data_IF_066581655939
#
_entry.id   IF_066581655939
#
_cell.length_a   1.000
_cell.length_b   1.000
_cell.length_c   1.000
_cell.angle_alpha   90.00
_cell.angle_beta   90.00
_cell.angle_gamma   90.00
#
_symmetry.space_group_name_H-M   'P 1'
#
loop_
_entity.id
_entity.type
_entity.pdbx_description
1 polymer ?
#
# COMPACT_ATOMS: atom_id res chain seq x y z
N UNK A 1 -19.51 17.37 -4.44
CA UNK A 1 -20.06 17.33 -3.78
C UNK A 1 -19.23 17.89 -2.22
N UNK A 2 -18.98 16.31 -1.54
CA UNK A 2 -18.21 15.93 -0.76
C UNK A 2 -16.41 15.82 -0.66
N UNK A 3 -15.59 16.67 -1.91
CA UNK A 3 -14.16 16.56 -1.94
C UNK A 3 -13.58 17.62 -1.24
N UNK A 4 -12.69 16.76 -1.12
CA UNK A 4 -11.43 17.72 -0.12
C UNK A 4 -11.16 19.01 -1.03
N UNK A 5 -10.82 18.94 -2.10
CA UNK A 5 -10.62 20.22 -2.90
C UNK A 5 -11.26 19.04 -4.28
N UNK A 6 -12.21 20.59 -5.13
CA UNK A 6 -12.70 20.45 -5.99
C UNK A 6 -12.70 21.40 -6.95
N UNK A 7 -12.34 21.42 -8.05
CA UNK A 7 -12.80 22.12 -9.35
C UNK A 7 -13.85 22.50 -9.98
N UNK A 8 -14.57 23.33 -10.27
CA UNK A 8 -15.61 23.27 -10.88
C UNK A 8 -15.43 24.21 -12.28
N UNK A 9 -14.97 23.86 -13.67
CA UNK A 9 -14.61 25.02 -14.89
C UNK A 9 -15.99 26.05 -15.32
N UNK A 10 -16.14 26.77 -15.27
CA UNK A 10 -16.72 28.01 -15.88
C UNK A 10 -16.05 29.10 -17.09
N UNK A 11 -16.88 29.56 -17.66
CA UNK A 11 -16.99 30.20 -18.70
C UNK A 11 -15.02 31.33 -18.27
N UNK A 12 -15.39 31.77 -17.20
CA UNK A 12 -14.41 32.63 -16.58
C UNK A 12 -13.28 31.93 -16.33
N UNK A 13 -13.15 30.73 -16.10
CA UNK A 13 -12.02 29.97 -15.41
C UNK A 13 -12.65 28.92 -14.65
N UNK A 14 -12.50 28.58 -12.88
CA UNK A 14 -12.74 27.87 -12.34
C UNK A 14 -13.29 28.10 -10.62
N UNK A 15 -14.55 27.97 -10.49
CA UNK A 15 -14.30 27.57 -8.87
C UNK A 15 -14.32 26.43 -8.30
N UNK A 16 -13.20 27.36 -7.01
CA UNK A 16 -12.90 25.99 -6.12
C UNK A 16 -13.28 25.85 -5.22
N UNK A 17 -14.00 24.35 -4.61
CA UNK A 17 -14.62 24.00 -3.45
C UNK A 17 -13.44 23.76 -2.64
N UNK A 18 -13.48 23.70 -1.70
CA UNK A 18 -12.65 22.43 -0.55
C UNK A 18 -13.03 22.33 0.86
N UNK A 19 -12.74 21.24 1.74
CA UNK A 19 -12.98 20.69 2.83
C UNK A 19 -14.76 20.15 2.88
N UNK A 20 -14.73 19.23 2.10
CA UNK A 20 -15.61 18.56 2.01
C UNK A 20 -15.49 16.79 2.38
N UNK A 21 -15.86 16.10 2.91
CA UNK A 21 -16.25 14.93 3.24
C UNK A 21 -17.17 13.76 2.60
N UNK A 22 -16.79 12.43 2.69
CA UNK A 22 -17.92 11.33 2.27
C UNK A 22 -17.61 10.45 3.67
N UNK A 23 -17.17 10.78 4.80
CA UNK A 23 -16.83 9.88 6.20
C UNK A 23 -17.84 9.64 6.31
N UNK A 24 -18.16 9.19 7.81
CA UNK A 24 -19.29 8.48 8.75
C UNK A 24 -20.11 10.07 8.87
N UNK A 25 -19.45 11.38 8.82
CA UNK A 25 -20.15 12.80 8.88
C UNK A 25 -20.13 13.19 7.61
N UNK A 26 -20.95 12.96 6.49
CA UNK A 26 -21.09 13.77 5.02
C UNK A 26 -20.72 15.31 5.08
N UNK A 27 -20.43 16.06 4.34
CA UNK A 27 -20.05 17.87 4.25
C UNK A 27 -20.05 18.04 2.61
N UNK A 28 -20.88 18.61 2.66
CA UNK A 28 -20.25 19.70 1.27
C UNK A 28 -19.18 20.64 1.08
N UNK A 29 -18.64 20.33 0.27
CA UNK A 29 -17.09 21.49 -0.10
C UNK A 29 -17.16 22.84 -0.03
N UNK A 30 -17.21 23.90 0.83
CA UNK A 30 -17.46 25.13 1.27
C UNK A 30 -17.16 25.58 -0.33
N UNK A 31 -17.17 26.82 -1.05
CA UNK A 31 -16.66 27.59 -2.05
C UNK A 31 -15.73 28.31 -1.44
N UNK A 32 -14.70 28.36 -2.14
CA UNK A 32 -13.31 29.24 -1.32
C UNK A 32 -13.05 30.69 -2.63
N UNK A 33 -13.43 29.97 -3.96
CA UNK A 33 -12.77 31.23 -4.88
C UNK A 33 -13.60 30.86 -5.55
N UNK A 34 -14.06 31.54 -6.75
CA UNK A 34 -14.68 31.87 -8.18
C UNK A 34 -13.97 32.73 -9.23
N UNK A 35 -13.74 32.24 -10.29
CA UNK A 35 -13.68 32.66 -11.41
C UNK A 35 -11.63 32.68 -11.36
N UNK A 36 -11.29 31.80 -11.16
CA UNK A 36 -9.63 31.18 -11.04
C UNK A 36 -9.35 31.04 -12.21
N UNK A 37 -8.01 31.28 -12.43
CA UNK A 37 -7.18 30.74 -13.71
C UNK A 37 -6.44 29.20 -13.59
N UNK A 38 -5.95 28.44 -14.10
CA UNK A 38 -5.26 27.24 -13.95
C UNK A 38 -4.09 27.64 -12.83
N UNK A 39 -3.65 28.70 -13.24
CA UNK A 39 -2.18 28.53 -12.40
C UNK A 39 -2.62 29.29 -10.66
N UNK A 40 -3.58 30.23 -10.68
CA UNK A 40 -4.09 30.37 -9.24
C UNK A 40 -4.90 29.25 -8.77
N UNK A 41 -5.70 27.90 -9.45
CA UNK A 41 -6.21 27.01 -8.89
C UNK A 41 -4.88 26.10 -8.23
N UNK A 42 -3.79 26.21 -8.81
CA UNK A 42 -2.55 24.95 -8.54
C UNK A 42 -1.92 25.99 -7.11
N UNK A 43 -1.83 27.51 -7.25
CA UNK A 43 -1.30 28.12 -6.44
C UNK A 43 -1.59 28.29 -5.26
N UNK A 44 -2.80 27.98 -4.70
CA UNK A 44 -3.92 28.17 -4.05
C UNK A 44 -4.47 26.81 -3.31
N UNK A 45 -4.28 25.88 -4.31
CA UNK A 45 -4.21 24.11 -3.65
C UNK A 45 -3.14 23.97 -2.83
N UNK A 46 -2.00 24.66 -3.57
CA UNK A 46 -0.53 24.12 -2.82
C UNK A 46 -0.01 24.77 -1.59
N UNK A 47 -0.21 25.77 -1.10
CA UNK A 47 -0.84 26.90 0.00
C UNK A 47 -1.95 26.03 0.71
N UNK A 48 -2.79 25.75 0.36
CA UNK A 48 -4.01 25.41 1.32
C UNK A 48 -3.35 24.49 1.85
N UNK A 49 -3.02 23.25 1.15
CA UNK A 49 -2.11 22.37 1.78
C UNK A 49 -1.26 22.57 2.54
N UNK A 50 0.04 23.19 2.14
CA UNK A 50 0.63 23.65 3.19
C UNK A 50 0.69 24.17 4.17
N UNK A 51 -0.78 24.88 4.28
CA UNK A 51 -1.16 25.49 5.44
C UNK A 51 -1.84 24.83 6.63
N UNK A 52 -2.91 23.74 5.48
CA UNK A 52 -3.07 22.20 6.52
C UNK A 52 -2.52 21.24 6.83
N UNK A 53 -0.96 21.06 6.34
CA UNK A 53 -0.04 19.87 6.94
C UNK A 53 0.33 20.77 8.23
N UNK A 54 1.04 22.12 8.28
CA UNK A 54 1.30 22.68 9.50
C UNK A 54 0.34 22.81 10.46
N UNK A 55 -0.81 23.30 10.66
CA UNK A 55 -1.93 23.38 11.51
C UNK A 55 -2.73 22.46 11.73
N UNK A 56 -3.07 20.97 11.24
CA UNK A 56 -3.72 20.11 11.16
C UNK A 56 -2.93 19.07 12.62
N UNK A 57 -4.15 18.69 13.40
CA UNK A 57 -3.53 17.57 14.10
C UNK A 57 -3.29 16.16 13.28
N UNK A 58 -2.96 15.53 14.11
CA UNK A 58 -2.35 13.59 12.96
C UNK A 58 -3.83 13.40 12.93
N UNK A 59 -3.94 12.90 11.94
CA UNK A 59 -5.13 11.85 11.58
C UNK A 59 -6.48 12.87 11.19
N UNK A 60 -6.44 13.96 11.13
CA UNK A 60 -7.43 14.98 11.28
C UNK A 60 -8.08 15.50 9.75
N UNK A 61 -9.20 15.17 9.04
CA UNK A 61 -9.68 15.41 7.40
C UNK A 61 -9.64 16.79 7.62
N UNK A 62 -9.56 17.17 6.58
CA UNK A 62 -9.59 18.52 6.10
C UNK A 62 -11.28 19.77 6.24
N UNK A 63 -11.95 18.34 6.11
CA UNK A 63 -13.24 18.82 6.65
C UNK A 63 -13.75 19.15 8.27
N UNK A 64 -12.33 18.54 8.82
CA UNK A 64 -12.45 18.50 10.18
C UNK A 64 -11.95 19.78 11.18
N UNK A 65 -10.42 19.68 10.10
CA UNK A 65 -9.68 21.14 10.32
C UNK A 65 -10.40 22.00 10.22
N UNK A 66 -10.82 22.54 9.19
CA UNK A 66 -11.41 24.07 8.65
C UNK A 66 -12.63 24.44 9.83
N UNK A 67 -13.73 22.95 10.39
CA UNK A 67 -14.55 23.86 11.21
C UNK A 67 -13.56 24.24 12.67
N UNK A 68 -12.56 23.75 13.11
CA UNK A 68 -11.92 23.90 14.14
C UNK A 68 -10.97 25.17 13.67
N UNK A 69 -10.65 25.23 12.95
CA UNK A 69 -10.17 26.84 12.49
C UNK A 69 -10.49 27.81 12.73
N UNK A 70 -9.94 28.68 13.58
CA UNK A 70 -10.23 30.21 14.14
C UNK A 70 -10.68 30.61 13.03
N UNK A 71 -12.11 32.02 13.18
CA UNK A 71 -12.29 32.34 11.11
C UNK A 71 -13.05 31.45 10.49
N UNK A 72 -12.10 30.12 10.65
CA UNK A 72 -12.89 29.53 9.30
C UNK A 72 -12.22 29.60 8.23
N UNK A 73 -12.79 29.77 7.47
CA UNK A 73 -13.03 29.90 5.81
C UNK A 73 -12.06 31.19 5.16
N UNK A 74 -12.91 31.82 5.95
CA UNK A 74 -12.29 33.30 5.82
C UNK A 74 -10.89 34.19 6.21
N UNK A 75 -10.23 33.06 7.55
CA UNK A 75 -8.91 33.07 7.79
C UNK A 75 -8.11 32.52 7.28
N UNK A 76 -8.66 31.09 6.78
CA UNK A 76 -7.85 30.15 5.52
C UNK A 76 -7.85 30.98 4.32
N UNK A 77 -8.50 32.09 3.82
CA UNK A 77 -8.35 33.04 2.91
C UNK A 77 -7.19 34.24 3.25
N UNK A 78 -7.57 34.91 3.75
CA UNK A 78 -6.38 35.98 4.78
C UNK A 78 -4.95 35.39 4.35
N UNK A 79 -5.21 34.34 4.76
CA UNK A 79 -3.64 33.64 5.22
C UNK A 79 -2.66 33.25 3.82
N UNK A 80 -3.92 32.30 2.98
CA UNK A 80 -3.51 31.89 1.41
C UNK A 80 -3.05 32.67 0.99
N UNK A 81 -4.34 33.95 0.72
CA UNK A 81 -4.88 34.35 -0.58
C UNK A 81 -3.97 36.25 -0.03
N UNK A 82 -4.66 36.93 0.96
CA UNK A 82 -3.92 37.91 1.59
C UNK A 82 -2.78 38.06 2.17
N UNK A 83 -2.05 36.96 2.24
CA UNK A 83 -0.51 36.83 3.16
C UNK A 83 -0.87 37.23 4.58
N UNK A 84 -1.37 37.55 5.02
CA UNK A 84 -1.84 37.94 6.25
C UNK A 84 -0.94 37.63 7.37
N UNK A 85 -0.36 36.43 7.28
CA UNK A 85 0.94 35.74 7.84
C UNK A 85 2.73 36.43 7.24
N UNK A 86 2.53 36.52 5.70
CA UNK A 86 4.00 36.74 5.84
C UNK A 86 3.82 35.09 5.36
N UNK A 87 3.78 34.50 5.02
CA UNK A 87 4.28 32.56 4.83
C UNK A 87 3.72 31.86 3.49
N UNK A 88 3.24 32.86 2.76
CA UNK A 88 2.40 32.23 1.72
C UNK A 88 4.03 31.92 0.58
N UNK A 89 5.48 32.93 0.53
CA UNK A 89 6.45 32.56 0.05
C UNK A 89 7.37 31.82 0.56
N UNK A 90 7.16 31.15 1.93
CA UNK A 90 7.70 29.42 2.63
C UNK A 90 6.61 28.99 2.73
N UNK A 91 5.83 28.65 2.02
CA UNK A 91 4.46 27.41 1.74
C UNK A 91 5.33 27.24 0.29
N UNK A 92 5.26 28.13 -0.70
CA UNK A 92 5.38 27.86 -2.26
C UNK A 92 7.13 27.76 -2.44
N UNK A 93 7.61 27.59 -1.51
CA UNK A 93 9.60 27.29 -1.76
C UNK A 93 9.37 25.95 -1.40
N UNK A 94 8.83 25.35 0.02
CA UNK A 94 8.75 23.80 0.35
C UNK A 94 7.70 23.00 -0.36
N UNK A 95 6.38 23.46 -0.95
CA UNK A 95 5.67 22.76 -2.04
C UNK A 95 6.81 22.61 -3.34
N UNK A 96 7.64 23.32 -3.78
CA UNK A 96 8.30 23.32 -4.84
C UNK A 96 9.83 22.16 -3.99
N UNK A 97 10.19 22.20 -3.00
CA UNK A 97 10.72 21.16 -2.57
C UNK A 97 10.41 20.03 -2.40
N UNK A 98 8.78 19.43 -2.33
CA UNK A 98 8.60 18.25 -2.44
C UNK A 98 8.07 17.62 -3.61
N UNK A 99 8.01 18.42 -4.75
CA UNK A 99 7.91 18.38 -6.00
C UNK A 99 9.35 18.13 -6.80
N UNK A 100 10.12 18.98 -6.13
CA UNK A 100 11.71 18.46 -6.79
C UNK A 100 11.72 16.89 -6.13
N UNK A 101 11.57 16.44 -4.94
CA UNK A 101 11.87 15.38 -4.71
C UNK A 101 11.26 14.25 -4.74
N UNK A 102 9.52 14.35 -5.40
CA UNK A 102 9.06 13.46 -5.71
C UNK A 102 9.65 12.26 -6.62
N UNK A 103 9.51 10.93 -6.09
CA UNK A 103 9.85 10.01 -6.96
C UNK A 103 8.42 9.41 -7.05
N UNK A 104 7.96 8.63 -8.18
CA UNK A 104 7.55 7.67 -8.01
C UNK A 104 8.21 6.06 -8.40
N UNK A 105 7.76 5.50 -6.77
CA UNK A 105 8.39 4.42 -6.41
C UNK A 105 8.14 2.91 -6.91
N UNK A 106 6.84 3.03 -7.78
CA UNK A 106 5.89 2.25 -8.27
C UNK A 106 7.31 2.29 -10.38
N UNK A 107 7.13 3.48 -10.63
CA UNK A 107 8.16 3.51 -11.64
C UNK A 107 9.60 3.23 -11.54
N UNK A 108 9.94 3.33 -10.30
CA UNK A 108 11.10 2.93 -9.82
C UNK A 108 10.92 1.39 -9.70
N UNK A 109 10.61 0.73 -9.27
CA UNK A 109 10.70 -0.65 -9.47
C UNK A 109 9.91 -1.26 -10.75
N UNK A 110 9.12 -0.56 -11.67
CA UNK A 110 9.07 -1.47 -13.06
C UNK A 110 10.19 -0.76 -14.18
N UNK A 111 11.06 -0.07 -13.76
CA UNK A 111 12.53 0.66 -14.35
C UNK A 111 13.45 -0.09 -14.05
N UNK A 112 13.66 -0.75 -12.32
CA UNK A 112 14.60 -1.62 -12.13
C UNK A 112 14.49 -2.86 -12.49
N UNK A 113 14.95 -3.33 -12.72
CA UNK A 113 15.47 -4.91 -13.07
C UNK A 113 15.24 -5.79 -11.36
N UNK A 114 16.41 -5.67 -10.38
CA UNK A 114 16.55 -6.02 -9.66
C UNK A 114 15.13 -5.69 -8.54
N UNK A 115 14.54 -4.52 -8.09
CA UNK A 115 13.13 -4.70 -8.16
C UNK A 115 12.03 -5.24 -8.82
N UNK A 116 11.72 -4.98 -9.67
CA UNK A 116 10.97 -6.27 -10.54
C UNK A 116 11.56 -7.83 -9.94
N UNK A 117 12.37 -7.95 -9.55
CA UNK A 117 12.34 -9.33 -9.29
C UNK A 117 12.15 -9.77 -8.00
N UNK A 118 11.60 -9.06 -6.99
CA UNK A 118 11.34 -8.87 -5.74
C UNK A 118 9.45 -9.25 -5.76
N UNK A 119 8.45 -9.12 -7.22
CA UNK A 119 7.45 -9.27 -7.92
C UNK A 119 7.00 -10.46 -8.34
N UNK A 120 7.92 -11.34 -8.48
CA UNK A 120 8.05 -12.41 -9.44
C UNK A 120 7.27 -13.25 -8.13
N UNK A 121 6.57 -14.41 -9.01
CA UNK A 121 5.52 -15.85 -7.98
C UNK A 121 6.40 -16.27 -7.65
N UNK A 122 7.28 -16.92 -8.26
CA UNK A 122 8.26 -17.72 -7.57
C UNK A 122 9.18 -17.63 -8.14
N UNK A 123 10.70 -17.76 -7.06
CA UNK A 123 12.49 -17.25 -7.03
C UNK A 123 12.91 -18.13 -8.62
N UNK A 124 11.97 -19.72 -8.89
CA UNK A 124 13.06 -20.59 -9.37
C UNK A 124 12.08 -20.74 -10.93
N UNK A 125 11.21 -19.89 -10.89
CA UNK A 125 10.55 -20.15 -12.13
C UNK A 125 10.50 -18.76 -12.99
N UNK A 126 10.75 -18.65 -14.62
CA UNK A 126 11.06 -17.44 -15.39
C UNK A 126 9.74 -17.76 -15.92
N UNK A 127 8.57 -18.55 -16.02
CA UNK A 127 7.91 -18.31 -17.04
C UNK A 127 6.78 -17.51 -15.98
N UNK A 128 6.70 -16.17 -17.30
CA UNK A 128 5.19 -15.32 -16.97
C UNK A 128 3.67 -15.42 -17.24
N UNK A 129 3.48 -17.04 -17.69
CA UNK A 129 2.51 -17.68 -17.90
C UNK A 129 1.94 -18.10 -16.42
N UNK A 130 1.88 -17.74 -15.25
CA UNK A 130 1.57 -18.24 -14.37
C UNK A 130 0.86 -17.10 -13.63
N UNK A 131 -0.38 -16.99 -13.10
CA UNK A 131 -1.83 -16.38 -12.32
C UNK A 131 -3.12 -15.96 -13.35
N UNK A 132 -3.26 -16.95 -14.05
CA UNK A 132 -4.99 -17.37 -14.63
C UNK A 132 -5.49 -17.80 -13.31
N UNK A 133 -5.68 -16.59 -12.29
CA UNK A 133 -6.36 -17.63 -11.08
C UNK A 133 -8.02 -17.65 -11.77
N UNK A 134 -8.73 -18.52 -11.01
CA UNK A 134 -10.11 -19.02 -11.76
C UNK A 134 -10.86 -18.15 -11.57
N UNK A 135 -11.50 -17.26 -12.46
CA UNK A 135 -12.55 -16.33 -11.99
C UNK A 135 -13.98 -16.70 -12.31
N UNK A 136 -15.15 -16.00 -11.15
CA UNK A 136 -16.43 -16.25 -11.34
C UNK A 136 -17.07 -14.91 -11.60
N UNK A 137 -17.71 -15.02 -12.90
CA UNK A 137 -18.54 -13.19 -12.70
C UNK A 137 -19.80 -13.32 -11.61
N UNK A 138 -19.55 -12.28 -10.22
CA UNK A 138 -20.46 -11.91 -9.66
C UNK A 138 -21.13 -10.09 -9.95
N UNK A 139 -22.15 -10.25 -9.99
CA UNK A 139 -22.81 -9.10 -10.43
C UNK A 139 -21.75 -8.17 -11.95
N UNK A 140 -21.55 -8.81 -12.75
CA UNK A 140 -20.78 -8.52 -14.23
C UNK A 140 -19.26 -8.04 -13.43
N UNK A 141 -18.77 -8.45 -12.47
CA UNK A 141 -17.48 -8.40 -12.17
C UNK A 141 -16.76 -9.51 -12.06
N UNK A 142 -15.72 -9.49 -12.44
CA UNK A 142 -14.50 -10.37 -12.28
C UNK A 142 -14.34 -10.81 -10.59
N UNK A 143 -14.57 -11.49 -10.19
CA UNK A 143 -14.43 -11.99 -8.95
C UNK A 143 -13.44 -13.64 -8.72
N UNK A 144 -11.84 -13.20 -8.57
CA UNK A 144 -11.53 -14.23 -7.75
C UNK A 144 -11.78 -15.69 -7.27
N UNK A 145 -12.22 -16.93 -7.92
CA UNK A 145 -12.71 -18.01 -7.32
C UNK A 145 -12.46 -18.31 -6.91
N UNK A 146 -12.60 -18.44 -5.19
CA UNK A 146 -12.04 -18.70 -3.76
C UNK A 146 -12.77 -19.83 -3.24
N UNK A 147 -12.07 -21.08 -3.42
CA UNK A 147 -12.82 -22.63 -2.89
C UNK A 147 -12.45 -21.92 -1.19
N UNK A 148 -13.87 -22.99 -0.62
CA UNK A 148 -13.78 -22.79 0.69
C UNK A 148 -12.96 -24.17 1.39
N UNK A 149 -11.55 -23.91 1.41
CA UNK A 149 -10.97 -25.19 1.74
C UNK A 149 -11.05 -25.46 3.87
N UNK A 150 -10.61 -26.57 3.65
CA UNK A 150 -10.84 -26.82 5.07
C UNK A 150 -9.68 -26.78 5.90
N UNK A 151 -9.68 -25.94 7.25
CA UNK A 151 -8.88 -25.52 7.59
C UNK A 151 -7.72 -26.75 8.13
N UNK A 152 -6.50 -26.86 8.34
CA UNK A 152 -5.64 -27.82 8.39
C UNK A 152 -4.39 -27.09 9.50
N UNK A 153 -4.83 -27.73 10.45
CA UNK A 153 -4.23 -27.22 11.53
C UNK A 153 -3.49 -28.84 12.24
N UNK A 154 -1.80 -28.37 12.20
CA UNK A 154 -1.40 -29.57 13.11
C UNK A 154 0.62 -29.65 12.38
N UNK A 155 1.09 -30.50 13.11
CA UNK A 155 2.60 -30.71 12.89
C UNK A 155 2.82 -30.58 10.88
N UNK A 156 4.02 -30.52 10.91
CA UNK A 156 4.36 -30.75 9.56
C UNK A 156 4.12 -32.35 9.26
N UNK A 157 3.63 -33.16 8.12
CA UNK A 157 3.20 -34.65 8.13
C UNK A 157 4.63 -34.86 7.71
N UNK A 158 5.57 -34.46 6.70
CA UNK A 158 7.49 -34.87 6.72
C UNK A 158 8.24 -33.62 7.23
N UNK A 159 8.78 -33.98 7.87
CA UNK A 159 10.11 -33.39 8.05
C UNK A 159 11.49 -33.68 7.86
N UNK A 160 12.39 -32.79 8.24
CA UNK A 160 13.96 -33.23 7.59
C UNK A 160 14.68 -34.26 8.17
N UNK A 161 14.04 -35.03 9.36
CA UNK A 161 14.29 -36.51 10.07
C UNK A 161 13.65 -37.34 9.45
N UNK A 162 12.67 -37.88 8.46
CA UNK A 162 12.02 -38.07 7.56
C UNK A 162 12.49 -38.40 5.83
N UNK A 163 13.54 -37.83 5.92
CA UNK A 163 14.48 -37.75 4.37
C UNK A 163 14.87 -38.87 4.06
N UNK A 164 14.41 -39.72 3.29
CA UNK A 164 14.65 -41.08 2.76
C UNK A 164 15.82 -40.87 1.50
N UNK A 165 16.69 -42.02 1.30
CA UNK A 165 18.41 -41.94 0.15
C UNK A 165 17.41 -41.61 -0.90
N UNK A 166 16.48 -42.56 -1.33
CA UNK A 166 15.86 -41.67 -2.51
C UNK A 166 15.35 -40.50 -2.82
N UNK A 167 15.82 -39.18 -2.10
CA UNK A 167 15.22 -38.06 -2.62
C UNK A 167 16.38 -36.86 -2.74
N UNK A 168 15.86 -36.72 -3.85
CA UNK A 168 16.73 -35.34 -4.57
C UNK A 168 16.93 -34.05 -4.40
N UNK A 169 17.86 -33.79 -4.00
CA UNK A 169 18.32 -31.85 -4.10
C UNK A 169 17.40 -31.42 -5.03
N UNK A 170 17.21 -30.19 -4.93
CA UNK A 170 16.56 -29.01 -6.11
C UNK A 170 16.42 -28.02 -5.79
N UNK A 171 17.70 -27.35 -6.80
CA UNK A 171 17.71 -26.18 -6.42
C UNK A 171 16.94 -25.41 -6.80
N UNK A 172 16.20 -23.80 -5.99
CA UNK A 172 15.50 -23.16 -5.88
C UNK A 172 16.07 -21.67 -6.00
N UNK A 173 17.06 -21.59 -6.19
CA UNK A 173 17.56 -19.83 -6.20
C UNK A 173 18.78 -19.61 -5.30
N UNK A 174 19.33 -18.44 -5.35
CA UNK A 174 20.81 -17.72 -4.50
C UNK A 174 19.72 -17.48 -3.41
N UNK A 175 20.41 -17.01 -2.14
CA UNK A 175 20.15 -16.29 -0.96
C UNK A 175 19.90 -15.28 -1.31
N UNK A 176 20.49 -14.34 -2.18
CA UNK A 176 19.98 -12.82 -2.00
C UNK A 176 18.48 -13.04 -3.13
N UNK A 177 18.13 -14.16 -3.45
CA UNK A 177 17.09 -13.82 -4.08
C UNK A 177 15.58 -14.16 -3.13
N UNK A 178 15.90 -14.47 -1.56
CA UNK A 178 14.91 -14.28 -0.43
C UNK A 178 15.42 -13.28 0.65
N UNK A 179 13.88 -12.82 0.78
CA UNK A 179 14.10 -11.82 1.88
C UNK A 179 14.44 -12.08 3.48
N UNK A 180 15.17 -11.76 4.15
CA UNK A 180 15.66 -11.82 5.20
C UNK A 180 15.05 -11.82 6.22
N UNK A 181 13.73 -11.75 6.78
CA UNK A 181 12.44 -11.30 7.43
C UNK A 181 11.54 -12.21 7.14
N UNK A 182 11.43 -12.49 5.34
CA UNK A 182 10.47 -12.58 4.78
C UNK A 182 10.28 -14.11 4.10
N UNK A 183 9.38 -14.43 3.26
CA UNK A 183 9.38 -15.51 2.84
C UNK A 183 9.63 -15.33 1.20
N UNK A 184 9.85 -16.16 0.42
CA UNK A 184 9.36 -16.46 -0.80
C UNK A 184 8.91 -17.70 -1.40
N UNK A 185 8.34 -17.76 -2.57
CA UNK A 185 7.68 -18.81 -3.13
C UNK A 185 8.46 -19.77 -3.99
N UNK A 186 8.38 -20.88 -3.68
CA UNK A 186 9.49 -21.82 -4.89
C UNK A 186 8.39 -22.91 -5.14
N UNK A 187 8.72 -23.10 -7.15
CA UNK A 187 7.56 -24.08 -7.30
C UNK A 187 8.74 -25.59 -7.69
N UNK A 188 8.00 -27.13 -6.93
CA UNK A 188 8.90 -28.15 -7.22
C UNK A 188 7.49 -29.04 -7.79
N UNK A 189 7.48 -28.92 -8.60
CA UNK A 189 6.90 -30.21 -9.95
C UNK A 189 5.21 -28.76 -9.24
N UNK A 190 4.16 -29.65 -9.41
CA UNK A 190 3.02 -29.10 -9.06
C UNK A 190 2.85 -28.40 -7.83
N UNK A 191 3.83 -28.45 -6.57
CA UNK A 191 3.46 -27.87 -5.36
C UNK A 191 4.24 -26.38 -5.40
N UNK A 192 3.72 -25.90 -4.44
CA UNK A 192 4.40 -24.63 -4.28
C UNK A 192 4.46 -24.60 -2.42
N UNK A 193 5.97 -24.11 -2.52
CA UNK A 193 6.69 -24.30 -1.28
C UNK A 193 7.15 -22.57 -0.85
N UNK A 194 6.73 -22.23 0.62
CA UNK A 194 7.08 -20.94 1.06
C UNK A 194 8.86 -21.18 1.72
N UNK A 195 9.62 -20.73 1.28
CA UNK A 195 11.13 -20.84 2.27
C UNK A 195 10.99 -19.34 2.57
N UNK A 196 11.95 -19.21 3.98
CA UNK A 196 12.14 -18.17 4.80
C UNK A 196 13.41 -18.19 5.50
N UNK A 197 13.99 -16.91 4.94
CA UNK A 197 15.19 -16.70 6.17
C UNK A 197 14.98 -15.86 7.21
N UNK A 198 15.29 -16.33 8.43
CA UNK A 198 14.88 -15.91 10.04
C UNK A 198 16.25 -14.85 9.98
N UNK A 199 16.92 -13.59 10.25
CA UNK A 199 17.16 -12.45 10.38
C UNK A 199 17.84 -12.93 12.18
N UNK A 200 16.89 -13.17 12.87
CA UNK A 200 16.83 -13.21 14.22
C UNK A 200 17.56 -14.62 14.56
N UNK A 201 17.38 -15.56 13.49
CA UNK A 201 18.23 -17.01 14.22
C UNK A 201 19.33 -17.29 13.24
N UNK A 202 19.85 -16.39 12.04
CA UNK A 202 20.19 -17.14 11.40
C UNK A 202 19.75 -18.44 10.36
N UNK A 203 18.85 -19.16 11.11
CA UNK A 203 18.31 -20.27 10.17
C UNK A 203 17.19 -19.80 8.60
N UNK A 204 17.36 -20.97 8.29
CA UNK A 204 16.15 -21.28 7.13
C UNK A 204 14.92 -22.24 7.32
N UNK A 205 13.88 -22.09 6.93
CA UNK A 205 12.82 -22.75 7.42
C UNK A 205 11.71 -22.70 5.70
N UNK A 206 11.34 -24.13 6.01
CA UNK A 206 10.60 -24.32 4.62
C UNK A 206 8.79 -24.77 4.92
N UNK A 207 8.13 -24.48 4.52
CA UNK A 207 6.67 -25.22 4.16
C UNK A 207 5.87 -25.20 3.21
N UNK A 208 4.89 -25.89 3.30
CA UNK A 208 3.88 -25.50 1.85
C UNK A 208 3.43 -23.80 1.61
N UNK A 209 3.39 -23.51 0.51
CA UNK A 209 3.11 -22.14 0.41
C UNK A 209 1.40 -21.97 0.28
N UNK A 210 0.73 -22.40 1.71
CA UNK A 210 -0.58 -22.58 1.71
C UNK A 210 -0.94 -21.97 3.43
N UNK A 211 -1.75 -21.15 3.05
CA UNK A 211 -2.40 -20.50 4.90
C UNK A 211 -3.01 -21.75 5.74
N UNK A 212 -2.77 -22.19 6.78
CA UNK A 212 -3.39 -23.14 7.17
C UNK A 212 -4.78 -23.37 7.56
N UNK A 213 -4.99 -21.36 7.19
CA UNK A 213 -6.89 -21.27 7.67
C UNK A 213 -7.60 -21.33 6.19
N UNK A 214 -7.51 -20.79 5.32
CA UNK A 214 -7.83 -20.79 4.19
C UNK A 214 -7.41 -21.49 2.98
N UNK A 215 -6.77 -22.25 3.35
CA UNK A 215 -5.36 -22.86 1.93
C UNK A 215 -4.96 -21.94 0.86
N UNK A 216 -5.22 -20.55 0.64
CA UNK A 216 -4.33 -19.90 -0.16
C UNK A 216 -2.95 -20.12 -0.09
N UNK A 217 -2.36 -19.93 -1.09
CA UNK A 217 -1.36 -19.82 -1.85
C UNK A 217 -0.58 -18.71 -1.38
N UNK A 218 -0.45 -17.93 -0.17
CA UNK A 218 -0.13 -17.01 0.50
C UNK A 218 1.12 -17.22 1.05
N UNK A 219 1.24 -17.71 1.68
CA UNK A 219 2.02 -18.05 2.84
C UNK A 219 3.57 -17.22 2.78
N UNK A 220 4.30 -17.54 1.83
CA UNK A 220 5.03 -16.88 1.14
C UNK A 220 5.61 -15.59 1.60
N UNK A 221 4.42 -14.59 1.48
CA UNK A 221 4.19 -13.42 1.42
C UNK A 221 3.92 -12.82 2.84
N UNK A 222 4.22 -13.90 3.81
CA UNK A 222 4.04 -13.51 5.39
C UNK A 222 5.56 -12.94 5.92
N UNK A 223 5.81 -12.47 7.05
CA UNK A 223 6.82 -12.28 7.87
C UNK A 223 6.66 -13.36 8.65
N UNK A 224 8.62 -13.83 8.90
CA UNK A 224 8.95 -15.04 9.73
C UNK A 224 9.64 -14.18 11.23
N UNK A 225 8.77 -14.41 12.30
CA UNK A 225 9.25 -14.12 13.87
C UNK A 225 9.49 -14.85 14.62
N UNK A 226 9.85 -14.94 15.55
CA UNK A 226 10.29 -15.84 16.75
C UNK A 226 9.34 -15.29 17.87
N UNK A 227 8.40 -16.42 18.26
CA UNK A 227 8.32 -16.50 19.75
C UNK A 227 9.06 -17.32 20.75
N UNK A 228 9.62 -16.87 21.45
CA UNK A 228 10.39 -17.18 22.23
C UNK A 228 11.69 -18.01 21.08
N UNK A 229 11.84 -19.50 21.54
CA UNK A 229 12.91 -20.04 20.29
C UNK A 229 11.59 -20.87 19.41
N UNK A 230 10.83 -20.47 19.02
CA UNK A 230 9.60 -21.10 17.84
C UNK A 230 9.56 -19.79 16.81
N UNK A 231 10.08 -20.56 15.55
CA UNK A 231 10.11 -19.60 15.05
C UNK A 231 8.01 -19.45 14.22
N UNK A 232 7.30 -18.32 13.46
CA UNK A 232 6.31 -18.00 13.81
C UNK A 232 5.99 -17.42 12.27
N UNK A 233 5.43 -17.54 11.49
CA UNK A 233 5.08 -16.80 10.12
C UNK A 233 3.78 -16.13 10.41
N UNK A 234 4.01 -14.67 10.07
CA UNK A 234 2.36 -13.76 10.04
C UNK A 234 1.76 -14.25 8.81
N UNK A 235 0.62 -14.95 8.66
CA UNK A 235 -0.16 -15.25 7.45
C UNK A 235 -0.72 -13.91 7.08
N UNK A 236 -0.62 -13.24 5.69
CA UNK A 236 -1.10 -11.75 4.84
C UNK A 236 -2.64 -11.82 5.39
N UNK A 237 -3.45 -12.72 5.27
CA UNK A 237 -5.04 -13.07 5.24
C UNK A 237 -5.69 -13.56 6.18
N UNK A 238 -4.66 -13.74 7.29
CA UNK A 238 -5.03 -14.18 8.18
C UNK A 238 -5.20 -13.39 9.52
N UNK A 239 -5.74 -12.24 9.44
CA UNK A 239 -6.14 -11.42 10.81
C UNK A 239 -7.39 -11.90 11.82
N UNK A 240 -6.42 -12.80 12.64
CA UNK A 240 -6.97 -12.74 13.97
C UNK A 240 -7.47 -11.52 14.87
N UNK A 241 -8.77 -10.26 14.36
CA UNK A 241 -8.96 -9.52 14.82
C UNK A 241 -9.70 -9.46 16.49
#
# INVERSE_FOLDING_TARGET
QGKDIGLVATVKGYNMYICGNHGTSPKHATLFMSDLSDDECIRYIDRILMYYTFTSAPLTRTSKWLENLEGGMEHLKEVVVDDSLGLCAEFDRRWQEQVERYECEWKKVVDTPELRKKFRQFVNVDEKKHGDLPWELVRKQKKIQLEDLPTIIGPAKISKDKAEPTWRWVDVGAEGDFPETGGAAVKVGRTELSVFQSAASGKWYASQNSCPHKQLQVLSRGLIGMHGQVPKVACPIHKNT
#
